data_IF_363602949708
#
_entry.id   IF_363602949708
#
_cell.length_a   1.000
_cell.length_b   1.000
_cell.length_c   1.000
_cell.angle_alpha   90.00
_cell.angle_beta   90.00
_cell.angle_gamma   90.00
#
_symmetry.space_group_name_H-M   'P 1'
#
loop_
_entity.id
_entity.type
_entity.pdbx_description
1 polymer ?
#
# COMPACT_ATOMS: atom_id res chain seq x y z
N UNK A 1 6.96 19.97 -23.22
CA UNK A 1 7.89 19.06 -22.30
C UNK A 1 8.27 19.70 -20.83
N UNK A 2 7.78 18.87 -20.06
CA UNK A 2 7.80 19.14 -18.46
C UNK A 2 8.74 17.98 -17.86
N UNK A 3 9.81 18.41 -17.09
CA UNK A 3 11.11 17.84 -16.57
C UNK A 3 10.71 18.46 -15.03
N UNK A 4 11.15 16.74 -13.94
CA UNK A 4 10.96 17.47 -12.32
C UNK A 4 12.51 16.65 -12.36
N UNK A 5 13.57 17.56 -11.48
CA UNK A 5 14.07 16.87 -10.92
C UNK A 5 14.05 16.64 -9.51
N UNK A 6 13.82 15.44 -8.63
CA UNK A 6 13.81 15.40 -7.30
C UNK A 6 15.56 14.63 -6.97
N UNK A 7 15.58 16.07 -5.90
CA UNK A 7 16.61 15.53 -5.53
C UNK A 7 16.58 15.09 -3.79
N UNK A 8 16.76 13.63 -3.23
CA UNK A 8 17.09 13.16 -2.30
C UNK A 8 17.58 12.83 -1.91
N UNK A 9 17.36 12.50 0.07
CA UNK A 9 19.04 12.40 0.14
C UNK A 9 19.29 10.61 0.21
N UNK A 10 18.39 9.61 -0.71
CA UNK A 10 18.76 8.35 -0.93
C UNK A 10 18.52 8.14 -2.17
N UNK A 11 17.51 8.64 -3.02
CA UNK A 11 17.67 8.45 -4.30
C UNK A 11 17.29 9.86 -5.01
N UNK A 12 18.37 10.09 -6.34
CA UNK A 12 17.68 11.14 -7.16
C UNK A 12 16.93 10.76 -8.34
N UNK A 13 15.69 11.31 -8.77
CA UNK A 13 15.07 10.89 -9.59
C UNK A 13 14.75 12.09 -10.60
N UNK A 14 14.88 11.60 -11.82
CA UNK A 14 14.79 12.76 -13.02
C UNK A 14 13.28 12.17 -13.64
N UNK A 15 12.72 12.76 -13.81
CA UNK A 15 11.13 12.77 -14.76
C UNK A 15 11.21 13.78 -15.43
N UNK A 16 10.82 13.11 -17.11
CA UNK A 16 10.98 13.88 -18.22
C UNK A 16 9.17 13.36 -18.78
N UNK A 17 8.76 14.36 -18.73
CA UNK A 17 7.19 13.85 -19.43
C UNK A 17 6.98 15.26 -20.88
N UNK A 18 6.90 14.23 -21.78
CA UNK A 18 7.17 14.91 -22.70
C UNK A 18 5.50 15.04 -23.78
N UNK A 19 5.47 15.13 -24.93
CA UNK A 19 3.93 14.87 -25.63
C UNK A 19 3.48 13.19 -25.75
N UNK A 20 4.58 12.36 -25.97
CA UNK A 20 4.21 10.90 -26.16
C UNK A 20 5.11 9.78 -25.40
N UNK A 21 5.74 10.57 -24.59
CA UNK A 21 7.14 9.71 -23.81
C UNK A 21 7.26 9.90 -22.43
N UNK A 22 6.99 9.16 -21.38
CA UNK A 22 7.54 9.11 -19.95
C UNK A 22 8.65 9.00 -19.77
N UNK A 23 9.65 9.56 -19.36
CA UNK A 23 10.88 9.23 -18.97
C UNK A 23 11.35 9.25 -17.33
N UNK A 24 11.61 8.06 -16.72
CA UNK A 24 12.26 8.22 -15.57
C UNK A 24 13.62 7.33 -15.30
N UNK A 25 14.32 8.25 -14.58
CA UNK A 25 15.90 7.56 -14.39
C UNK A 25 16.05 7.80 -13.29
N UNK A 26 16.91 7.42 -12.16
CA UNK A 26 17.77 7.45 -11.39
C UNK A 26 18.98 7.90 -11.47
N UNK A 27 19.69 9.19 -12.07
CA UNK A 27 21.15 9.31 -12.47
C UNK A 27 21.90 9.32 -11.29
N UNK A 28 23.54 9.01 -11.30
CA UNK A 28 24.56 9.25 -10.53
C UNK A 28 24.57 10.73 -10.14
N UNK A 29 25.01 11.55 -9.44
CA UNK A 29 25.58 12.87 -8.97
C UNK A 29 26.16 13.41 -10.46
N UNK A 30 26.74 12.94 -10.70
CA UNK A 30 27.67 13.45 -12.23
C UNK A 30 26.97 13.44 -13.92
N UNK A 31 26.05 12.60 -14.26
CA UNK A 31 24.62 12.55 -14.82
C UNK A 31 23.77 13.29 -14.54
N UNK A 32 23.75 13.76 -13.40
CA UNK A 32 22.58 14.69 -13.03
C UNK A 32 23.05 15.96 -13.85
N UNK A 33 24.15 16.22 -13.41
CA UNK A 33 24.03 17.95 -13.66
C UNK A 33 24.56 17.58 -15.33
N UNK A 34 24.89 17.00 -16.21
CA UNK A 34 24.62 16.52 -17.44
C UNK A 34 23.18 16.86 -17.96
N UNK A 35 22.56 15.60 -17.31
CA UNK A 35 20.98 16.00 -17.75
C UNK A 35 20.39 17.09 -17.49
N UNK A 36 20.59 18.14 -16.15
CA UNK A 36 19.98 18.94 -16.13
C UNK A 36 20.24 20.08 -17.07
N UNK A 37 21.75 20.59 -17.66
CA UNK A 37 22.09 20.96 -19.27
C UNK A 37 21.31 20.99 -20.16
N UNK A 38 21.46 19.56 -20.85
CA UNK A 38 20.71 18.86 -21.41
C UNK A 38 18.97 19.13 -21.84
N UNK A 39 18.70 19.05 -20.54
CA UNK A 39 16.80 19.62 -20.64
C UNK A 39 16.52 20.66 -20.70
N UNK A 40 17.44 21.81 -19.82
CA UNK A 40 17.79 23.28 -20.13
C UNK A 40 17.25 24.04 -21.73
N UNK A 41 18.31 23.13 -22.28
CA UNK A 41 18.54 23.12 -23.92
C UNK A 41 17.05 22.60 -25.11
N UNK A 42 16.16 21.95 -24.25
CA UNK A 42 15.03 20.87 -24.54
C UNK A 42 15.95 20.15 -25.13
N UNK A 43 16.80 19.35 -24.70
CA UNK A 43 17.34 18.35 -25.42
C UNK A 43 17.26 16.71 -24.43
N UNK A 44 16.35 16.18 -24.70
CA UNK A 44 16.39 14.61 -23.80
C UNK A 44 17.41 13.94 -24.37
N UNK A 45 18.61 13.43 -22.88
CA UNK A 45 19.31 12.61 -22.81
C UNK A 45 19.27 11.80 -23.59
N UNK A 46 20.13 10.92 -24.53
CA UNK A 46 20.01 9.59 -24.84
C UNK A 46 20.20 8.51 -24.33
N UNK A 47 20.01 8.83 -22.61
CA UNK A 47 20.70 7.59 -21.93
C UNK A 47 19.35 7.49 -21.12
N UNK A 48 18.43 8.63 -21.27
CA UNK A 48 16.72 7.92 -20.67
C UNK A 48 15.93 7.16 -21.24
N UNK A 49 15.78 5.64 -20.59
CA UNK A 49 14.54 5.01 -21.20
C UNK A 49 13.58 5.78 -20.51
N UNK A 50 12.41 5.39 -21.90
CA UNK A 50 11.10 6.11 -21.89
C UNK A 50 9.94 5.38 -22.20
N UNK A 51 9.13 4.91 -21.68
CA UNK A 51 8.04 4.52 -21.94
C UNK A 51 6.86 5.56 -22.76
N UNK A 52 6.64 4.79 -23.89
CA UNK A 52 5.44 5.27 -24.79
C UNK A 52 4.19 5.16 -24.10
N UNK A 53 3.56 6.44 -24.39
CA UNK A 53 2.06 6.59 -23.82
C UNK A 53 0.82 5.34 -24.47
N UNK A 54 1.11 4.71 -25.44
CA UNK A 54 0.59 4.06 -26.52
C UNK A 54 0.86 2.44 -25.51
N UNK A 55 1.73 2.68 -25.19
CA UNK A 55 2.08 0.98 -23.98
C UNK A 55 1.73 1.41 -22.83
N UNK A 56 1.31 2.25 -22.43
CA UNK A 56 0.66 2.57 -20.62
C UNK A 56 -0.44 2.42 -20.79
N UNK A 57 -0.86 1.12 -19.85
CA UNK A 57 -2.58 0.39 -19.50
C UNK A 57 -3.10 1.60 -18.72
N UNK A 58 -2.24 1.81 -17.54
CA UNK A 58 -3.00 2.81 -16.54
C UNK A 58 -1.42 2.97 -15.97
N UNK A 59 -1.95 4.53 -14.72
CA UNK A 59 -1.44 4.96 -14.04
C UNK A 59 -1.87 5.49 -12.90
N UNK A 60 -1.59 4.93 -11.70
CA UNK A 60 -2.22 4.73 -10.16
C UNK A 60 -1.17 5.75 -9.43
N UNK A 61 -2.47 6.44 -9.23
CA UNK A 61 -1.91 6.84 -7.69
C UNK A 61 -2.58 7.26 -6.35
N UNK A 62 -1.91 6.68 -5.83
CA UNK A 62 -2.57 6.26 -4.24
C UNK A 62 -1.97 7.35 -3.52
N UNK A 63 -2.89 7.54 -2.50
CA UNK A 63 -2.80 8.80 -1.47
C UNK A 63 -2.46 8.56 -0.62
N UNK A 64 -1.06 9.56 -0.11
CA UNK A 64 -0.41 9.22 1.32
C UNK A 64 0.71 8.14 1.15
N UNK A 65 0.85 7.77 -0.18
CA UNK A 65 2.03 6.99 -0.85
C UNK A 65 2.80 8.09 -1.39
N UNK A 66 4.33 7.89 -1.36
CA UNK A 66 4.81 8.45 -2.01
C UNK A 66 5.63 8.22 -2.93
N UNK A 67 5.03 7.66 -3.85
CA UNK A 67 5.19 6.86 -5.12
C UNK A 67 3.74 6.94 -5.70
N UNK A 68 4.20 6.60 -7.12
CA UNK A 68 2.87 6.62 -7.62
C UNK A 68 3.49 5.30 -9.15
N UNK A 69 2.73 4.19 -9.57
CA UNK A 69 2.70 3.06 -10.41
C UNK A 69 2.44 3.40 -11.74
N UNK A 70 3.55 3.04 -12.98
CA UNK A 70 2.77 3.10 -14.43
C UNK A 70 2.82 1.65 -14.45
N UNK A 71 1.71 1.17 -15.02
CA UNK A 71 1.78 -0.31 -15.48
C UNK A 71 1.41 -0.20 -16.93
N UNK A 72 2.16 -0.84 -17.50
CA UNK A 72 3.03 -0.50 -19.35
C UNK A 72 3.01 -2.24 -19.75
N UNK A 73 2.59 -1.89 -21.08
CA UNK A 73 2.80 -3.28 -21.95
C UNK A 73 1.71 -4.48 -20.81
N UNK A 74 2.09 -6.02 -21.23
CA UNK A 74 1.88 -6.87 -20.65
C UNK A 74 1.32 -7.51 -19.13
N UNK A 75 2.43 -7.18 -18.24
CA UNK A 75 3.56 -7.05 -17.49
C UNK A 75 3.78 -6.57 -16.51
N UNK A 76 4.38 -4.91 -16.93
CA UNK A 76 5.54 -4.48 -16.65
C UNK A 76 4.69 -2.96 -15.45
N UNK A 77 5.55 -2.88 -14.75
CA UNK A 77 5.34 -1.61 -13.26
C UNK A 77 6.33 -1.12 -13.32
N UNK A 78 5.95 -0.18 -13.41
CA UNK A 78 7.51 0.99 -13.11
C UNK A 78 7.01 1.99 -11.85
N UNK A 79 7.57 1.96 -10.63
CA UNK A 79 7.41 2.51 -9.42
C UNK A 79 8.17 3.88 -9.51
N UNK A 80 7.58 4.37 -9.38
CA UNK A 80 8.24 5.93 -9.27
C UNK A 80 7.72 6.60 -7.91
N UNK A 81 8.91 6.86 -7.22
CA UNK A 81 9.27 7.46 -6.17
C UNK A 81 9.53 8.94 -6.32
N UNK A 82 8.50 9.71 -5.48
CA UNK A 82 7.63 10.95 -5.62
C UNK A 82 7.80 11.81 -3.86
N UNK A 83 8.79 12.02 -3.17
CA UNK A 83 8.73 12.32 -1.98
C UNK A 83 8.04 13.70 -1.70
N UNK A 84 8.05 14.60 -2.70
CA UNK A 84 7.42 15.98 -2.36
C UNK A 84 6.16 15.82 -3.14
N UNK A 85 4.99 15.48 -2.06
CA UNK A 85 2.86 15.60 -2.38
C UNK A 85 3.17 16.45 -3.78
N UNK A 86 3.76 18.03 -2.96
CA UNK A 86 3.39 18.96 -4.35
C UNK A 86 3.78 18.53 -5.75
N UNK A 87 5.12 18.04 -5.90
CA UNK A 87 5.50 17.55 -7.09
C UNK A 87 5.09 16.55 -7.95
N UNK A 88 4.16 15.44 -6.73
CA UNK A 88 3.47 14.48 -7.00
C UNK A 88 2.27 15.00 -8.22
N UNK A 89 1.70 15.96 -7.45
CA UNK A 89 0.13 16.46 -7.58
C UNK A 89 0.67 17.34 -8.71
N UNK A 90 1.59 17.92 -9.08
CA UNK A 90 1.86 18.63 -10.29
C UNK A 90 2.24 17.29 -11.76
N UNK A 91 3.01 16.64 -11.14
CA UNK A 91 3.48 15.43 -12.52
C UNK A 91 1.93 14.97 -12.29
N UNK A 92 0.61 14.27 -11.92
CA UNK A 92 -0.50 14.18 -12.09
C UNK A 92 -0.86 15.06 -12.75
N UNK A 93 -1.15 16.39 -13.17
CA UNK A 93 -1.61 17.69 -13.74
C UNK A 93 -1.13 17.64 -14.62
N UNK A 94 -0.16 17.38 -14.75
CA UNK A 94 0.87 17.52 -16.31
C UNK A 94 0.17 16.41 -17.30
N UNK A 95 0.49 14.65 -16.49
CA UNK A 95 -0.09 13.48 -17.15
C UNK A 95 -1.30 14.04 -17.84
N UNK A 96 -2.27 14.58 -16.87
CA UNK A 96 -3.64 14.78 -17.12
C UNK A 96 -3.64 15.68 -18.39
N UNK A 97 -2.93 16.82 -18.42
CA UNK A 97 -3.14 17.87 -19.60
C UNK A 97 -2.48 17.35 -20.92
N UNK A 98 -1.50 16.43 -20.98
CA UNK A 98 -1.14 15.81 -21.92
C UNK A 98 -1.32 14.36 -22.90
N UNK A 99 -2.42 13.81 -21.77
CA UNK A 99 -2.94 12.95 -22.33
C UNK A 99 -4.08 12.94 -22.96
N UNK A 100 -4.58 12.56 -23.99
CA UNK A 100 -6.21 12.50 -24.52
C UNK A 100 -7.22 13.01 -24.05
N UNK A 101 -8.46 13.92 -24.71
CA UNK A 101 -9.50 13.57 -23.51
C UNK A 101 -10.27 12.07 -23.72
N UNK A 102 -10.14 10.96 -24.12
CA UNK A 102 -10.69 10.17 -24.23
C UNK A 102 -10.12 8.98 -22.73
N UNK A 103 -9.23 9.93 -21.71
CA UNK A 103 -8.84 8.93 -20.28
C UNK A 103 -10.28 9.17 -19.51
N UNK A 104 -10.77 7.34 -19.09
CA UNK A 104 -11.26 6.82 -18.00
C UNK A 104 -10.67 7.28 -16.84
N UNK A 105 -10.76 8.33 -15.86
CA UNK A 105 -10.45 8.29 -14.47
C UNK A 105 -11.47 7.96 -13.74
N UNK A 106 -10.16 6.93 -13.51
CA UNK A 106 -11.28 5.77 -12.24
C UNK A 106 -11.10 5.79 -10.72
N UNK A 107 -11.79 6.50 -10.26
CA UNK A 107 -11.39 6.39 -8.27
C UNK A 107 -12.10 5.32 -7.96
N UNK A 108 -10.93 4.02 -7.75
CA UNK A 108 -11.39 3.10 -6.99
C UNK A 108 -10.93 3.26 -5.69
N UNK A 109 -12.27 3.23 -4.88
CA UNK A 109 -11.95 2.75 -3.47
C UNK A 109 -10.90 1.28 -3.08
N UNK A 110 -9.57 0.83 -2.97
CA UNK A 110 -9.73 -0.60 -2.45
C UNK A 110 -10.68 -1.30 -2.27
N UNK A 111 -11.38 -2.88 -2.31
CA UNK A 111 -12.17 -3.43 -2.16
C UNK A 111 -12.47 -4.16 -0.54
N UNK A 112 -13.25 -4.42 0.28
CA UNK A 112 -13.44 -4.52 1.03
C UNK A 112 -12.48 -5.53 1.66
N UNK A 113 -11.55 -6.60 0.85
CA UNK A 113 -11.70 -7.49 1.20
C UNK A 113 -10.06 -7.18 0.63
N UNK A 114 -9.56 -6.76 -0.11
CA UNK A 114 -8.08 -5.75 -0.23
C UNK A 114 -8.00 -4.45 1.28
N UNK A 115 -9.44 -4.36 1.79
CA UNK A 115 -9.50 -3.73 2.89
C UNK A 115 -9.22 -4.18 4.27
N UNK A 116 -9.11 -6.01 4.20
CA UNK A 116 -9.20 -6.78 4.94
C UNK A 116 -7.63 -6.38 5.64
N UNK A 117 -7.64 -5.36 6.39
CA UNK A 117 -6.11 -4.78 7.23
C UNK A 117 -6.05 -6.55 7.92
N UNK A 118 -4.44 -6.55 8.47
CA UNK A 118 -4.08 -7.72 8.89
C UNK A 118 -4.67 -6.99 10.62
N UNK A 119 -5.23 -6.33 10.76
CA UNK A 119 -6.50 -6.00 11.89
C UNK A 119 -7.15 -6.90 11.62
N UNK A 120 -8.22 -7.04 10.89
CA UNK A 120 -9.13 -7.90 10.68
C UNK A 120 -8.98 -8.93 10.50
N UNK A 121 -7.93 -9.90 9.88
CA UNK A 121 -7.14 -11.64 10.34
C UNK A 121 -6.90 -11.16 11.55
N UNK A 122 -6.60 -10.77 12.48
CA UNK A 122 -6.48 -10.47 13.51
C UNK A 122 -7.10 -10.92 14.42
N UNK A 123 -8.48 -10.00 14.07
CA UNK A 123 -9.69 -10.37 14.78
C UNK A 123 -10.28 -11.59 14.96
N UNK A 124 -9.99 -12.05 13.75
CA UNK A 124 -11.07 -12.87 13.11
C UNK A 124 -10.05 -14.53 14.27
N UNK A 125 -8.69 -14.49 13.88
CA UNK A 125 -7.62 -15.53 14.87
C UNK A 125 -7.88 -15.14 15.78
N UNK A 126 -7.84 -14.41 16.65
CA UNK A 126 -8.44 -14.09 18.11
C UNK A 126 -9.65 -14.23 18.74
N UNK A 127 -10.51 -13.99 17.28
CA UNK A 127 -12.13 -14.29 18.24
C UNK A 127 -11.95 -16.30 17.99
N UNK A 128 -11.29 -16.52 17.31
CA UNK A 128 -10.98 -18.48 17.07
C UNK A 128 -10.56 -18.80 18.19
N UNK A 129 -9.51 -18.23 18.53
CA UNK A 129 -8.58 -18.90 19.81
C UNK A 129 -9.92 -18.36 20.94
N UNK A 130 -10.58 -16.87 21.26
CA UNK A 130 -11.07 -16.89 22.07
C UNK A 130 -12.33 -18.37 22.69
N UNK A 131 -12.81 -18.71 21.20
CA UNK A 131 -13.97 -19.55 20.87
C UNK A 131 -13.53 -21.07 21.63
N UNK A 132 -12.11 -21.48 21.27
CA UNK A 132 -11.58 -22.52 21.63
C UNK A 132 -11.30 -22.44 23.03
N UNK A 133 -10.93 -21.72 23.60
CA UNK A 133 -10.49 -21.53 25.11
C UNK A 133 -11.59 -21.35 25.87
N UNK A 134 -12.65 -20.66 25.34
CA UNK A 134 -14.44 -20.57 25.92
C UNK A 134 -14.77 -22.43 25.77
N UNK A 135 -14.95 -22.66 24.88
CA UNK A 135 -15.34 -24.80 24.89
C UNK A 135 -14.51 -25.43 25.53
N UNK A 136 -13.11 -24.95 25.95
CA UNK A 136 -11.98 -25.79 26.73
C UNK A 136 -12.56 -25.47 28.15
N UNK A 137 -13.08 -23.86 28.40
CA UNK A 137 -13.34 -23.80 30.07
C UNK A 137 -14.64 -23.96 30.32
N UNK A 138 -15.36 -24.18 29.42
CA UNK A 138 -17.06 -24.83 29.99
C UNK A 138 -16.86 -26.23 30.10
N UNK A 139 -16.09 -27.00 29.52
CA UNK A 139 -16.00 -28.57 29.59
C UNK A 139 -15.26 -28.50 31.22
N UNK A 140 -13.91 -28.17 31.00
CA UNK A 140 -13.51 -28.34 32.19
C UNK A 140 -14.59 -27.75 33.73
N UNK A 141 -15.21 -27.04 33.65
CA UNK A 141 -16.75 -26.24 34.34
C UNK A 141 -17.57 -28.06 34.78
N UNK A 142 -17.70 -28.20 33.75
CA UNK A 142 -18.27 -29.67 33.26
C UNK A 142 -17.69 -31.00 34.04
N UNK A 143 -16.62 -30.78 34.27
CA UNK A 143 -15.82 -32.23 34.99
C UNK A 143 -14.98 -32.79 33.95
N UNK A 144 -15.02 -32.26 32.29
CA UNK A 144 -14.01 -32.97 31.24
C UNK A 144 -12.44 -32.72 32.21
N UNK A 145 -12.16 -33.91 31.74
CA UNK A 145 -9.84 -33.87 31.76
C UNK A 145 -9.75 -33.52 30.72
N UNK A 146 -9.13 -32.26 30.50
CA UNK A 146 -7.93 -32.20 29.05
C UNK A 146 -6.55 -32.35 29.58
N UNK A 147 -6.47 -33.16 28.20
CA UNK A 147 -4.59 -33.32 28.54
C UNK A 147 -4.05 -32.96 26.97
N UNK A 148 -3.28 -31.57 26.92
CA UNK A 148 -2.61 -31.50 25.57
C UNK A 148 -1.33 -31.55 25.85
N UNK A 149 -0.54 -30.78 24.30
CA UNK A 149 0.89 -30.72 24.03
C UNK A 149 0.89 -29.35 23.16
N UNK A 150 1.56 -29.08 23.63
CA UNK A 150 2.30 -27.44 22.56
C UNK A 150 1.02 -26.16 23.01
N UNK A 151 0.45 -25.71 22.08
CA UNK A 151 -0.51 -24.87 21.96
C UNK A 151 -1.67 -24.85 23.29
N UNK A 152 -1.86 -26.61 23.29
CA UNK A 152 -3.19 -26.81 24.09
C UNK A 152 -2.83 -26.59 25.57
N UNK A 153 -1.72 -26.55 26.03
CA UNK A 153 -1.58 -26.27 27.36
C UNK A 153 -1.63 -25.35 28.01
N UNK A 154 -1.30 -23.93 26.65
CA UNK A 154 -1.22 -23.23 27.16
C UNK A 154 -3.23 -22.60 26.89
N UNK A 155 -3.51 -23.08 26.47
CA UNK A 155 -5.54 -22.87 26.39
C UNK A 155 -6.01 -23.26 27.35
N UNK A 156 -5.74 -24.75 27.57
CA UNK A 156 -6.19 -25.18 29.20
C UNK A 156 -5.54 -24.31 30.02
N UNK A 157 -4.47 -24.25 30.35
CA UNK A 157 -4.24 -23.50 31.81
C UNK A 157 -5.09 -22.38 31.50
N UNK A 158 -5.39 -21.26 30.31
CA UNK A 158 -5.78 -19.91 30.11
C UNK A 158 -7.52 -20.17 30.84
N UNK A 159 -7.84 -21.23 30.14
CA UNK A 159 -9.48 -22.19 30.63
C UNK A 159 -9.59 -22.09 31.70
N UNK A 160 -8.41 -22.70 32.70
CA UNK A 160 -8.62 -23.62 34.23
C UNK A 160 -8.38 -22.20 35.29
N UNK A 161 -7.84 -21.27 34.68
CA UNK A 161 -7.38 -20.13 35.38
C UNK A 161 -8.41 -19.01 35.00
N UNK A 162 -8.52 -18.94 34.56
CA UNK A 162 -9.78 -17.48 33.98
C UNK A 162 -11.22 -18.13 34.03
N UNK A 163 -11.97 -19.64 33.73
CA UNK A 163 -13.31 -19.71 33.80
C UNK A 163 -13.87 -19.63 32.52
N UNK A 164 -14.91 -19.51 31.73
CA UNK A 164 -15.83 -19.78 30.88
C UNK A 164 -15.76 -18.27 30.35
N UNK A 165 -16.33 -17.72 31.69
CA UNK A 165 -16.59 -16.01 31.71
C UNK A 165 -15.60 -15.12 31.57
N UNK A 166 -14.26 -15.49 31.78
CA UNK A 166 -12.94 -15.10 31.99
C UNK A 166 -12.37 -15.25 30.85
N UNK A 167 -12.76 -16.34 29.97
CA UNK A 167 -11.98 -16.43 28.63
C UNK A 167 -12.58 -15.91 27.99
N UNK A 168 -14.41 -15.37 27.42
CA UNK A 168 -15.00 -14.47 26.61
C UNK A 168 -14.19 -13.06 27.34
N UNK A 169 -14.22 -12.54 28.42
CA UNK A 169 -14.24 -11.37 28.35
C UNK A 169 -12.57 -10.91 28.35
N UNK A 170 -11.71 -12.10 28.52
CA UNK A 170 -10.31 -12.07 28.17
C UNK A 170 -10.61 -11.37 26.47
N UNK A 171 -10.76 -12.56 25.48
CA UNK A 171 -10.98 -12.37 24.22
C UNK A 171 -11.41 -10.97 23.67
N UNK A 172 -12.31 -10.63 24.35
CA UNK A 172 -13.16 -9.23 24.11
C UNK A 172 -12.30 -8.24 24.32
N UNK A 173 -11.49 -7.51 25.48
CA UNK A 173 -10.32 -6.79 25.74
C UNK A 173 -9.76 -7.05 24.89
N UNK A 174 -9.43 -7.85 24.25
CA UNK A 174 -7.81 -8.47 23.26
C UNK A 174 -8.68 -7.54 21.96
N UNK A 175 -9.97 -8.04 21.56
CA UNK A 175 -10.50 -7.73 20.24
C UNK A 175 -10.43 -6.06 20.31
N UNK A 176 -11.15 -5.66 21.62
CA UNK A 176 -11.26 -4.11 21.54
C UNK A 176 -9.88 -3.05 21.40
N UNK A 177 -8.54 -4.41 22.13
CA UNK A 177 -7.58 -3.13 21.68
C UNK A 177 -7.11 -3.60 20.05
N UNK A 178 -7.34 -4.49 19.29
CA UNK A 178 -6.81 -4.69 17.86
C UNK A 178 -7.80 -3.53 17.72
N UNK A 179 -9.49 -3.25 17.40
CA UNK A 179 -10.15 -2.03 16.86
C UNK A 179 -9.57 -1.18 16.96
N UNK A 180 -9.32 -0.77 18.43
CA UNK A 180 -8.73 0.74 18.89
C UNK A 180 -7.52 0.73 18.14
N UNK A 181 -6.65 0.18 17.94
CA UNK A 181 -5.55 0.62 17.18
C UNK A 181 -5.61 0.48 15.67
N UNK A 182 -6.99 -0.65 15.35
CA UNK A 182 -6.64 -1.10 13.66
C UNK A 182 -7.78 0.29 13.17
N UNK A 183 -8.59 0.66 13.61
CA UNK A 183 -9.74 1.62 13.21
C UNK A 183 -8.90 3.06 12.48
N UNK A 184 -8.14 3.99 13.48
CA UNK A 184 -7.44 5.03 12.95
C UNK A 184 -6.97 4.56 11.49
N UNK A 185 -6.20 3.38 11.19
CA UNK A 185 -5.39 3.37 10.33
C UNK A 185 -6.11 2.64 9.19
N UNK A 186 -7.63 2.14 9.46
CA UNK A 186 -8.61 1.90 8.79
C UNK A 186 -9.33 2.81 7.80
N UNK A 187 -9.46 4.03 8.68
CA UNK A 187 -10.33 5.05 8.04
C UNK A 187 -9.52 6.17 7.26
N UNK A 188 -8.35 6.16 7.02
CA UNK A 188 -7.15 6.69 6.62
C UNK A 188 -6.84 5.54 5.24
N UNK A 189 -7.44 4.98 4.86
CA UNK A 189 -7.47 3.99 3.50
C UNK A 189 -7.17 5.00 1.99
N UNK A 190 -6.14 4.49 1.51
CA UNK A 190 -5.81 5.46 0.67
C UNK A 190 -7.04 5.58 -0.61
N UNK A 191 -7.41 6.68 -1.19
CA UNK A 191 -7.76 6.73 -2.47
C UNK A 191 -7.08 6.36 -3.62
N UNK A 192 -7.10 5.47 -4.27
CA UNK A 192 -6.25 5.00 -5.54
C UNK A 192 -7.01 6.39 -6.93
N UNK A 193 -6.67 6.95 -7.37
CA UNK A 193 -6.99 7.59 -8.73
C UNK A 193 -6.06 6.96 -10.14
N UNK A 194 -7.12 6.38 -10.53
CA UNK A 194 -6.04 4.85 -11.77
C UNK A 194 -6.67 5.95 -12.96
N UNK A 195 -5.60 6.34 -13.81
CA UNK A 195 -6.24 7.10 -15.01
C UNK A 195 -6.05 5.77 -16.47
N UNK A 196 -6.61 5.30 -17.04
CA UNK A 196 -7.01 4.09 -18.13
C UNK A 196 -6.43 4.86 -19.27
N UNK A 197 -5.86 4.39 -19.85
CA UNK A 197 -5.45 4.46 -21.79
C UNK A 197 -5.79 3.58 -22.44
#
# INVERSE_FOLDING_TARGET
MKYWINKTQKEDKVIVVTNEVFYAYNPNEKDLIAFQNELRLNKIPAQLSGIQFSRIRHIDFEDGKNCFEIHYDKKDILEVLVPNLSIKNEIKEALVSIVPSDFIREQTQKTFLEKASKYGIAILITSFVTFLTYTIAVDLENGDEYTGAGLGNILIGISETTGSYGALFLGLLINCIIILIGFPKIQHSPTIDRFWY
#
